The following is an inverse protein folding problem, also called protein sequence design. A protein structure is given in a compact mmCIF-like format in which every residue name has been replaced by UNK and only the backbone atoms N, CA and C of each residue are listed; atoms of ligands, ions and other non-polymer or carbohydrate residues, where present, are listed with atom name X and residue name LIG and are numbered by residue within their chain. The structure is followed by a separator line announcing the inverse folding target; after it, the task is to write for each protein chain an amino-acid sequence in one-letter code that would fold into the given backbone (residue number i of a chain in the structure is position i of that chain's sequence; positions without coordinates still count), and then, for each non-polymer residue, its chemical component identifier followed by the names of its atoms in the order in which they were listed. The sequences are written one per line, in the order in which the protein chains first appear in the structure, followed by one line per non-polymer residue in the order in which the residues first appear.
data_IF_667435745250
#
_entry.id   IF_667435745250
#
_cell.length_a   1.000
_cell.length_b   1.000
_cell.length_c   1.000
_cell.angle_alpha   90.00
_cell.angle_beta   90.00
_cell.angle_gamma   90.00
#
_symmetry.space_group_name_H-M   'P 1'
#
loop_
_entity.id
_entity.type
_entity.pdbx_description
1 polymer ?
#
# COMPACT_ATOMS: atom_id res chain seq x y z
N UNK A 1 6.04 -3.52 42.68
CA UNK A 1 6.09 -2.68 41.32
C UNK A 1 5.15 -3.23 40.28
N UNK A 2 4.23 -2.49 40.52
CA UNK A 2 2.99 -3.10 39.70
C UNK A 2 3.40 -3.14 38.12
N UNK A 3 3.85 -4.42 37.39
CA UNK A 3 4.52 -4.24 36.11
C UNK A 3 3.09 -4.30 35.01
N UNK A 4 2.86 -3.19 34.18
CA UNK A 4 1.80 -2.78 33.61
C UNK A 4 2.16 -3.63 32.18
N UNK A 5 1.59 -4.62 32.26
CA UNK A 5 1.40 -5.39 31.15
C UNK A 5 0.42 -4.73 30.13
N UNK A 6 1.67 -4.28 28.95
CA UNK A 6 0.73 -3.41 27.41
C UNK A 6 0.29 -4.84 27.02
N UNK A 7 -1.55 -4.89 26.64
CA UNK A 7 -1.82 -5.42 25.98
C UNK A 7 -1.29 -5.65 24.74
N UNK A 8 -0.44 -6.92 24.27
CA UNK A 8 0.12 -6.73 22.78
C UNK A 8 -1.45 -6.84 21.90
N UNK A 9 -2.07 -5.33 21.40
CA UNK A 9 -3.19 -5.48 20.60
C UNK A 9 -2.74 -6.81 19.48
N UNK A 10 -3.50 -7.74 20.00
CA UNK A 10 -3.51 -8.25 18.70
C UNK A 10 -3.86 -8.30 17.03
N UNK A 11 -3.23 -8.38 16.42
CA UNK A 11 -3.10 -7.98 14.55
C UNK A 11 -3.90 -9.09 14.18
N UNK A 12 -5.39 -8.40 14.13
CA UNK A 12 -6.35 -9.11 12.90
C UNK A 12 -5.74 -8.92 11.75
N UNK A 13 -5.90 -10.14 10.77
CA UNK A 13 -5.76 -10.45 9.70
C UNK A 13 -6.62 -9.57 9.10
N UNK A 14 -7.70 -9.17 9.49
CA UNK A 14 -9.02 -8.55 9.19
C UNK A 14 -8.86 -6.90 8.86
N UNK A 15 -7.66 -5.92 9.92
CA UNK A 15 -7.10 -4.84 9.57
C UNK A 15 -6.19 -4.62 9.01
N UNK A 16 -5.51 -5.86 7.89
CA UNK A 16 -4.38 -5.40 7.32
C UNK A 16 -5.11 -4.47 5.72
N UNK A 17 -4.21 -3.65 5.41
CA UNK A 17 -4.23 -3.15 4.09
C UNK A 17 -3.94 -3.95 2.76
N UNK A 18 -4.82 -3.88 2.23
CA UNK A 18 -4.60 -4.60 1.00
C UNK A 18 -3.72 -3.77 0.40
N UNK A 19 -2.31 -4.97 -0.12
CA UNK A 19 -1.28 -4.78 -1.04
C UNK A 19 -1.21 -4.83 -2.43
N UNK A 20 -1.10 -3.94 -2.77
CA UNK A 20 -1.20 -4.55 -4.46
C UNK A 20 0.56 -4.40 -4.77
N UNK A 21 0.91 -5.02 -6.23
CA UNK A 21 2.05 -5.49 -6.76
C UNK A 21 2.07 -4.39 -7.60
N UNK A 22 3.02 -3.90 -8.22
CA UNK A 22 3.22 -3.04 -9.59
C UNK A 22 2.43 -3.47 -10.76
N UNK A 23 2.45 -4.73 -11.23
CA UNK A 23 1.29 -5.38 -11.91
C UNK A 23 -0.01 -4.96 -12.06
N UNK A 24 -0.41 -5.14 -10.87
CA UNK A 24 -1.42 -5.25 -10.74
C UNK A 24 -2.08 -3.85 -10.56
N UNK A 25 -1.21 -2.92 -9.99
CA UNK A 25 -1.68 -1.52 -10.48
C UNK A 25 -1.65 -0.88 -11.37
N UNK A 26 -0.66 -1.34 -12.49
CA UNK A 26 -0.40 -0.97 -13.88
C UNK A 26 -1.39 -1.36 -14.41
N UNK A 27 -2.44 -2.60 -14.24
CA UNK A 27 -3.36 -3.12 -15.47
C UNK A 27 -4.71 -2.67 -15.22
N UNK A 28 -4.80 -2.48 -13.63
CA UNK A 28 -6.06 -1.69 -13.17
C UNK A 28 -6.35 0.15 -13.79
N UNK A 29 -4.83 0.58 -13.75
CA UNK A 29 -4.19 2.00 -13.86
C UNK A 29 -4.66 2.31 -16.04
N UNK A 30 -4.06 0.87 -16.63
CA UNK A 30 -3.88 0.55 -17.79
C UNK A 30 -2.80 1.51 -18.36
N UNK A 31 -1.82 1.54 -17.77
CA UNK A 31 -0.76 2.18 -17.79
C UNK A 31 0.43 1.50 -17.91
N UNK A 32 1.67 1.12 -17.98
CA UNK A 32 3.22 0.17 -18.27
C UNK A 32 3.32 0.43 -16.66
N UNK A 33 4.05 -0.57 -16.40
CA UNK A 33 4.49 -1.18 -15.07
C UNK A 33 6.12 0.31 -14.78
N UNK A 34 5.97 0.96 -15.52
CA UNK A 34 7.36 1.38 -15.57
C UNK A 34 6.82 2.79 -15.19
N UNK A 35 5.78 3.39 -15.93
CA UNK A 35 5.01 4.66 -15.55
C UNK A 35 5.00 4.49 -13.83
N UNK A 36 4.53 3.12 -12.98
CA UNK A 36 3.90 3.09 -11.86
C UNK A 36 5.39 3.22 -11.24
N UNK A 37 6.49 2.71 -11.39
CA UNK A 37 7.49 2.59 -10.82
C UNK A 37 8.06 3.93 -11.28
N UNK A 38 8.01 5.42 -12.01
CA UNK A 38 8.52 6.42 -12.16
C UNK A 38 7.69 7.22 -11.15
N UNK A 39 6.36 7.01 -11.02
CA UNK A 39 5.43 8.10 -9.96
C UNK A 39 5.59 7.75 -8.76
N UNK A 40 6.55 6.13 -8.38
CA UNK A 40 7.19 5.72 -7.19
C UNK A 40 8.53 6.77 -6.68
N UNK A 41 8.87 7.19 -7.81
CA UNK A 41 10.41 7.73 -8.21
C UNK A 41 10.02 9.54 -7.47
N UNK A 42 8.74 9.52 -8.52
CA UNK A 42 8.32 10.98 -8.27
C UNK A 42 7.55 11.23 -6.74
N UNK A 43 7.52 10.87 -5.80
CA UNK A 43 6.37 10.61 -4.73
C UNK A 43 5.14 10.86 -5.36
N UNK A 44 4.75 10.60 -6.57
CA UNK A 44 3.13 10.65 -6.81
C UNK A 44 1.87 9.34 -6.29
N UNK A 45 3.37 8.09 -6.40
CA UNK A 45 2.39 6.94 -5.62
C UNK A 45 3.38 6.62 -4.84
N UNK A 46 3.32 6.43 -3.46
CA UNK A 46 4.29 6.54 -2.49
C UNK A 46 4.29 4.41 -2.38
N UNK A 47 5.57 3.88 -2.68
CA UNK A 47 5.45 2.72 -3.03
C UNK A 47 6.22 2.13 -1.30
N UNK A 48 5.46 0.96 -0.59
CA UNK A 48 6.37 0.30 0.35
C UNK A 48 7.01 -0.42 -0.02
N UNK A 49 8.67 -0.85 0.35
CA UNK A 49 9.20 -1.50 -0.22
C UNK A 49 9.63 -2.59 1.02
N UNK A 50 9.36 -3.77 0.62
CA UNK A 50 9.06 -4.90 1.44
C UNK A 50 10.25 -5.96 2.25
N UNK A 51 11.29 -5.71 1.12
CA UNK A 51 12.47 -6.51 1.47
C UNK A 51 13.34 -5.73 0.33
N UNK A 52 14.67 -6.50 1.15
CA UNK A 52 16.30 -5.43 0.36
C UNK A 52 16.56 -5.72 -0.93
N UNK A 53 15.53 -6.22 -1.86
CA UNK A 53 15.49 -6.49 -3.16
C UNK A 53 14.81 -5.45 -3.47
N UNK A 54 14.13 -4.81 -2.97
CA UNK A 54 12.90 -3.41 -3.05
C UNK A 54 11.94 -3.86 -3.64
N UNK A 55 11.17 -4.84 -3.66
CA UNK A 55 9.89 -5.06 -3.92
C UNK A 55 9.41 -4.02 -3.60
N UNK A 56 7.86 -3.36 -4.18
CA UNK A 56 7.39 -2.47 -4.27
C UNK A 56 5.73 -2.90 -4.11
N UNK A 57 4.65 -2.31 -2.92
CA UNK A 57 3.92 -2.65 -2.97
C UNK A 57 3.16 -1.20 -2.60
N UNK A 58 1.97 -1.69 -3.03
CA UNK A 58 0.90 -0.03 -2.84
C UNK A 58 -0.19 -0.47 -2.47
N UNK A 59 -0.57 0.36 -0.83
CA UNK A 59 -1.79 0.25 -0.66
C UNK A 59 -3.13 0.23 -1.53
N UNK A 60 -4.25 -0.74 -1.11
CA UNK A 60 -5.52 -0.07 -1.94
C UNK A 60 -5.84 1.06 -2.12
N UNK A 61 -5.87 1.40 -1.03
CA UNK A 61 -6.63 3.34 -0.38
C UNK A 61 -6.01 4.02 -1.13
N UNK A 62 -4.88 3.88 -2.01
CA UNK A 62 -4.02 4.95 -1.92
C UNK A 62 -4.06 5.07 -3.84
N UNK A 63 -4.24 3.76 -4.08
CA UNK A 63 -4.77 3.60 -5.78
C UNK A 63 -6.10 4.20 -5.79
N UNK A 64 -7.26 3.09 -5.24
CA UNK A 64 -8.73 3.91 -5.21
C UNK A 64 -8.62 5.48 -5.03
N UNK A 65 -7.77 6.63 -4.28
CA UNK A 65 -7.77 7.54 -3.94
C UNK A 65 -7.48 8.42 -5.41
N UNK A 66 -6.48 7.93 -5.89
CA UNK A 66 -5.83 7.98 -8.03
C UNK A 66 -6.85 7.80 -8.67
N UNK A 67 -8.45 7.07 -8.36
CA UNK A 67 -9.28 6.92 -9.32
C UNK A 67 -10.34 7.64 -9.19
N UNK A 68 -10.68 8.31 -8.31
CA UNK A 68 -11.54 9.00 -7.62
C UNK A 68 -12.79 8.54 -7.50
N UNK A 69 -12.16 7.11 -6.71
CA UNK A 69 -13.07 6.24 -6.01
C UNK A 69 -12.89 6.63 -4.64
N UNK A 70 -13.83 8.04 -3.90
CA UNK A 70 -13.72 8.41 -2.58
C UNK A 70 -14.33 7.30 -1.85
N UNK A 71 -14.86 6.36 -0.91
CA UNK A 71 -15.26 5.89 -0.43
C UNK A 71 -15.71 7.06 0.87
N UNK A 72 -16.82 7.68 0.73
CA UNK A 72 -17.81 8.48 1.18
C UNK A 72 -18.18 7.64 2.45
N UNK A 73 -17.08 7.46 3.81
CA UNK A 73 -17.19 7.59 4.92
C UNK A 73 -18.45 7.95 5.65
#
# INVERSE_FOLDING_TARGET
MSVNNKSTKKISLDDLPDLMTIREVADLLRISPLTIKRWGKKGKLPAIRINSRGDRRYRKEVVLRLLGVEEEK
#
